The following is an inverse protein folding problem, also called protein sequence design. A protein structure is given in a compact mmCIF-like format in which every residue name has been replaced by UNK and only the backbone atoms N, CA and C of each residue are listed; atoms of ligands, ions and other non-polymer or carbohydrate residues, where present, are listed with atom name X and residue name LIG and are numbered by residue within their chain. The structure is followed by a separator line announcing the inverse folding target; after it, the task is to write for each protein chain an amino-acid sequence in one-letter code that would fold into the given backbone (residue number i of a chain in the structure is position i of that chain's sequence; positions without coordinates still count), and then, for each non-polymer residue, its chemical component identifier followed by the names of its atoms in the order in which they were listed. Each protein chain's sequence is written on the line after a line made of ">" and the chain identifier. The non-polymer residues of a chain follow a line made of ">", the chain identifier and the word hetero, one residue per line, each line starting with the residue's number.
data_IF_843789584759
#
_entry.id   IF_843789584759
#
_cell.length_a   1.000
_cell.length_b   1.000
_cell.length_c   1.000
_cell.angle_alpha   90.00
_cell.angle_beta   90.00
_cell.angle_gamma   90.00
#
_symmetry.space_group_name_H-M   'P 1'
#
loop_
_entity.id
_entity.type
_entity.pdbx_description
1 polymer ?
#
# COMPACT_ATOMS: atom_id res chain seq x y z
N UNK A 1 10.94 0.31 -17.37
CA UNK A 1 10.89 0.87 -15.89
C UNK A 1 11.92 1.84 -15.81
N UNK A 2 13.05 2.16 -16.64
CA UNK A 2 13.72 3.60 -16.50
C UNK A 2 13.43 4.51 -16.14
N UNK A 3 12.34 5.19 -17.30
CA UNK A 3 11.13 6.59 -16.48
C UNK A 3 10.64 6.37 -15.43
N UNK A 4 10.10 5.31 -14.59
CA UNK A 4 9.99 5.32 -13.35
C UNK A 4 10.82 5.34 -12.44
N UNK A 5 11.55 4.65 -12.53
CA UNK A 5 13.07 5.28 -11.92
C UNK A 5 13.75 6.41 -11.77
N UNK A 6 13.84 6.86 -13.19
CA UNK A 6 14.50 8.29 -12.97
C UNK A 6 13.21 9.57 -11.96
N UNK A 7 12.26 9.37 -12.39
CA UNK A 7 10.79 9.93 -11.76
C UNK A 7 11.29 10.01 -10.31
N UNK A 8 11.20 8.55 -9.85
CA UNK A 8 11.34 8.33 -8.88
C UNK A 8 12.58 9.09 -7.82
N UNK A 9 13.48 8.90 -8.81
CA UNK A 9 14.56 9.89 -7.94
C UNK A 9 14.91 10.59 -7.89
N UNK A 10 13.75 11.33 -8.61
CA UNK A 10 13.60 13.10 -8.61
C UNK A 10 12.97 13.63 -7.21
N UNK A 11 12.56 12.84 -6.50
CA UNK A 11 11.94 12.67 -5.31
C UNK A 11 12.97 12.58 -3.98
N UNK A 12 13.44 10.76 -4.42
CA UNK A 12 14.88 10.86 -3.38
C UNK A 12 15.46 11.92 -3.13
N UNK A 13 16.21 12.35 -4.49
CA UNK A 13 17.09 13.39 -4.53
C UNK A 13 16.35 14.62 -3.57
N UNK A 14 15.16 15.07 -3.56
CA UNK A 14 14.38 16.05 -2.85
C UNK A 14 14.75 15.70 -1.36
N UNK A 15 14.44 14.80 -0.82
CA UNK A 15 13.89 14.49 0.38
C UNK A 15 15.28 13.71 0.74
N UNK A 16 16.14 13.36 0.17
CA UNK A 16 17.32 12.48 1.09
C UNK A 16 18.68 13.93 1.21
N UNK A 17 18.96 13.42 2.12
CA UNK A 17 20.57 14.42 2.83
C UNK A 17 21.43 13.62 1.96
N UNK A 18 22.01 14.84 1.13
CA UNK A 18 23.07 14.32 0.04
C UNK A 18 22.87 13.80 -1.37
N UNK A 19 21.44 14.17 -1.61
CA UNK A 19 20.73 14.18 -2.73
C UNK A 19 21.29 12.54 -3.53
N UNK A 20 20.94 11.58 -2.97
CA UNK A 20 21.39 10.25 -3.31
C UNK A 20 20.24 10.29 -4.24
N UNK A 21 20.23 8.55 -4.68
CA UNK A 21 19.66 8.09 -5.97
C UNK A 21 19.55 6.87 -5.80
N UNK A 22 18.47 6.48 -6.06
CA UNK A 22 18.51 4.60 -6.60
C UNK A 22 18.38 4.04 -7.65
N UNK A 23 19.30 2.90 -7.43
CA UNK A 23 18.96 1.82 -8.90
C UNK A 23 17.73 1.09 -8.89
N UNK A 24 17.47 0.54 -10.74
CA UNK A 24 16.68 -0.42 -10.67
C UNK A 24 17.13 -1.81 -9.82
N UNK A 25 18.27 -2.36 -10.07
CA UNK A 25 19.02 -2.93 -9.61
C UNK A 25 18.98 -3.21 -7.98
N UNK A 26 19.33 -1.95 -7.45
CA UNK A 26 19.36 -1.50 -6.23
C UNK A 26 17.66 -1.86 -5.59
N UNK A 27 16.65 -1.39 -6.20
CA UNK A 27 15.48 -1.67 -5.47
C UNK A 27 15.15 -2.87 -5.54
N UNK A 28 15.34 -3.61 -7.12
CA UNK A 28 14.94 -5.00 -7.02
C UNK A 28 15.93 -6.08 -5.99
N UNK A 29 17.02 -5.71 -5.73
CA UNK A 29 18.13 -6.24 -4.66
C UNK A 29 17.30 -6.24 -3.01
N UNK A 30 16.67 -4.99 -2.67
CA UNK A 30 16.27 -5.21 -1.89
C UNK A 30 14.59 -5.65 -1.70
N UNK A 31 13.93 -5.60 -2.72
CA UNK A 31 12.59 -6.02 -2.25
C UNK A 31 12.58 -7.71 -2.22
N UNK A 32 13.45 -8.21 -2.85
CA UNK A 32 13.91 -9.56 -3.09
C UNK A 32 14.28 -10.61 -2.27
N UNK A 33 15.29 -9.51 -1.69
CA UNK A 33 15.81 -9.70 -0.04
C UNK A 33 14.47 -9.40 1.24
N UNK A 34 13.26 -9.16 0.71
CA UNK A 34 12.48 -9.04 2.20
C UNK A 34 11.59 -9.79 2.04
N UNK A 35 11.39 -10.21 3.53
CA UNK A 35 10.40 -10.97 3.52
C UNK A 35 8.77 -10.25 3.26
N UNK A 36 7.70 -11.41 2.51
CA UNK A 36 6.35 -10.88 2.35
C UNK A 36 5.40 -10.62 3.11
N UNK A 37 5.02 -9.41 3.16
CA UNK A 37 4.01 -8.93 3.63
C UNK A 37 2.74 -9.72 4.33
N UNK A 38 2.94 -9.95 5.44
CA UNK A 38 1.73 -11.53 5.73
C UNK A 38 1.18 -10.43 7.58
N UNK A 39 0.28 -11.08 7.79
CA UNK A 39 -0.52 -10.71 9.03
C UNK A 39 0.87 -10.67 10.11
N UNK A 40 1.99 -11.59 10.15
CA UNK A 40 2.52 -11.19 11.53
C UNK A 40 4.02 -10.60 11.26
N UNK A 41 4.05 -10.31 9.31
CA UNK A 41 5.58 -9.38 9.27
C UNK A 41 4.71 -8.38 8.03
N UNK A 42 5.11 -7.25 9.30
CA UNK A 42 4.64 -5.56 8.29
C UNK A 42 5.46 -5.65 7.42
N UNK A 43 5.96 -6.01 6.32
CA UNK A 43 7.17 -5.41 5.25
C UNK A 43 6.40 -4.21 4.30
N UNK A 44 7.05 -3.89 3.75
CA UNK A 44 6.47 -3.12 2.49
C UNK A 44 6.62 -3.78 1.21
N UNK A 45 6.81 -5.24 1.04
CA UNK A 45 6.64 -6.01 0.22
C UNK A 45 5.10 -6.36 0.11
N UNK A 46 4.61 -5.91 -0.89
CA UNK A 46 3.15 -6.12 -0.80
C UNK A 46 3.04 -7.27 -2.07
N UNK A 47 1.67 -7.72 -1.47
CA UNK A 47 1.09 -8.64 -2.53
C UNK A 47 0.16 -7.51 -3.57
N UNK A 48 0.68 -7.45 -4.71
CA UNK A 48 -0.27 -6.20 -5.53
C UNK A 48 -1.09 -7.35 -6.39
N UNK A 49 -2.26 -6.94 -6.29
CA UNK A 49 -3.83 -7.35 -7.27
C UNK A 49 -4.55 -6.25 -7.70
N UNK A 50 -3.88 -5.10 -8.56
CA UNK A 50 -4.24 -4.12 -9.85
C UNK A 50 -5.21 -4.68 -10.10
N UNK A 51 -6.40 -3.95 -10.25
CA UNK A 51 -7.86 -4.36 -11.67
C UNK A 51 -7.46 -3.74 -12.34
N UNK A 52 -6.78 -3.01 -13.19
CA UNK A 52 -7.00 -1.98 -14.38
C UNK A 52 -5.91 -2.99 -15.21
N UNK A 53 -4.44 -4.26 -14.71
CA UNK A 53 -3.69 -4.42 -15.73
C UNK A 53 -2.56 -5.26 -14.86
N UNK A 54 -2.27 -6.61 -15.19
CA UNK A 54 -1.63 -7.56 -14.83
C UNK A 54 -0.17 -7.02 -14.99
N UNK A 55 0.29 -7.51 -13.44
CA UNK A 55 1.73 -7.43 -13.67
C UNK A 55 2.59 -8.36 -14.38
N UNK A 56 3.86 -7.43 -15.17
CA UNK A 56 4.39 -8.65 -16.18
C UNK A 56 5.31 -9.28 -15.40
N UNK A 57 6.09 -8.89 -14.08
CA UNK A 57 6.83 -9.64 -13.29
C UNK A 57 7.22 -9.45 -12.25
N UNK A 58 8.04 -9.74 -11.52
CA UNK A 58 8.23 -9.29 -9.93
C UNK A 58 9.33 -8.15 -9.82
N UNK A 59 9.94 -7.57 -10.77
CA UNK A 59 10.57 -6.40 -11.52
C UNK A 59 10.01 -5.05 -11.30
N UNK A 60 8.95 -5.24 -12.25
CA UNK A 60 7.46 -4.44 -12.01
C UNK A 60 6.81 -4.07 -10.75
N UNK A 61 6.57 -5.41 -10.19
CA UNK A 61 6.21 -5.15 -8.61
C UNK A 61 6.90 -4.59 -7.46
N UNK A 62 8.31 -4.82 -7.68
CA UNK A 62 9.51 -4.35 -6.89
C UNK A 62 9.42 -2.66 -6.78
N UNK A 63 9.58 -2.48 -8.65
CA UNK A 63 9.58 -0.54 -8.68
C UNK A 63 8.11 -0.47 -8.19
N UNK A 64 7.28 -0.47 -8.52
CA UNK A 64 6.00 -0.21 -7.86
C UNK A 64 6.21 -0.52 -6.34
N UNK A 65 6.15 -1.44 -5.71
CA UNK A 65 6.27 -1.52 -3.79
C UNK A 65 7.14 -0.36 -3.43
N UNK A 66 8.03 -0.05 -4.40
CA UNK A 66 8.79 1.09 -3.96
C UNK A 66 8.43 2.76 -4.05
N UNK A 67 7.64 2.61 -4.89
CA UNK A 67 6.88 4.17 -5.66
C UNK A 67 5.64 3.97 -4.57
N UNK A 68 5.12 3.13 -4.37
CA UNK A 68 4.18 2.70 -3.21
C UNK A 68 4.57 3.51 -1.74
N UNK A 69 5.65 2.90 -1.39
CA UNK A 69 6.49 3.19 -0.48
C UNK A 69 6.87 4.71 -0.01
N UNK A 70 7.50 5.42 -1.24
CA UNK A 70 7.69 6.61 -1.37
C UNK A 70 6.74 7.59 -1.28
N UNK A 71 5.73 7.56 -2.01
CA UNK A 71 4.40 7.63 -1.87
C UNK A 71 3.73 8.48 -0.73
N UNK A 72 4.02 6.76 0.32
CA UNK A 72 2.95 6.86 1.32
C UNK A 72 3.53 7.49 2.47
N UNK A 73 5.02 8.31 2.72
CA UNK A 73 5.72 8.62 3.03
C UNK A 73 5.19 9.89 2.55
N UNK A 74 5.19 10.69 1.83
CA UNK A 74 5.23 11.72 0.78
C UNK A 74 3.92 12.21 1.06
N UNK A 75 2.86 11.36 1.16
CA UNK A 75 1.06 12.11 1.44
C UNK A 75 0.93 11.28 2.85
N UNK A 76 1.44 11.36 4.17
CA UNK A 76 1.36 11.42 5.19
C UNK A 76 0.36 12.25 5.97
N UNK A 77 -0.93 11.80 6.10
CA UNK A 77 -1.97 12.60 6.47
C UNK A 77 -2.95 13.30 5.65
N UNK A 78 -2.75 13.08 4.32
CA UNK A 78 -3.31 13.49 3.66
C UNK A 78 -4.68 12.52 2.88
N UNK A 79 -4.42 11.17 3.48
CA UNK A 79 -5.44 10.42 3.23
C UNK A 79 -5.63 9.61 1.78
N UNK A 80 -4.36 10.20 1.57
CA UNK A 80 -4.26 9.27 -0.61
C UNK A 80 -4.10 7.46 -0.19
N UNK A 81 -3.54 7.51 1.18
CA UNK A 81 -3.21 5.79 1.56
C UNK A 81 -4.52 5.08 0.81
N UNK A 82 -5.62 5.25 1.04
CA UNK A 82 -6.93 4.56 0.52
C UNK A 82 -6.89 4.51 -0.98
N UNK A 83 -6.92 5.27 -1.39
CA UNK A 83 -6.73 5.02 -3.10
C UNK A 83 -5.48 3.87 -3.64
N UNK A 84 -4.41 4.02 -2.60
CA UNK A 84 -3.39 3.34 -2.91
C UNK A 84 -3.63 1.85 -3.18
N UNK A 85 -4.50 1.55 -2.29
CA UNK A 85 -5.37 0.21 -1.17
C UNK A 85 -6.25 -0.23 -1.88
N UNK A 86 -6.72 0.54 -2.57
CA UNK A 86 -8.20 -0.11 -3.25
C UNK A 86 -7.71 0.10 -5.02
N UNK A 87 -7.01 0.65 -5.44
CA UNK A 87 -5.88 0.61 -6.61
C UNK A 87 -5.19 -0.54 -6.99
N UNK A 88 -4.51 -0.76 -6.28
CA UNK A 88 -3.67 -2.10 -5.86
C UNK A 88 -4.14 -3.22 -5.36
N UNK A 89 -5.19 -3.50 -4.93
CA UNK A 89 -6.12 -4.47 -4.29
C UNK A 89 -5.19 -4.84 -2.51
N UNK A 90 -4.55 -3.85 -1.71
CA UNK A 90 -3.58 -4.30 -1.00
C UNK A 90 -4.15 -4.64 0.35
N UNK A 91 -3.87 -5.74 0.79
CA UNK A 91 -4.41 -6.35 1.58
C UNK A 91 -4.60 -5.60 3.11
N UNK A 92 -4.83 -4.79 3.70
CA UNK A 92 -4.70 -4.93 5.46
C UNK A 92 -4.74 -5.33 6.76
N UNK A 93 -3.84 -5.54 7.90
CA UNK A 93 -4.46 -6.40 8.46
C UNK A 93 -4.25 -5.15 10.10
N UNK A 94 -5.11 -5.26 10.85
CA UNK A 94 -5.31 -4.40 11.69
C UNK A 94 -4.55 -5.25 12.75
N UNK A 95 -3.31 -4.85 13.68
CA UNK A 95 -2.62 -5.02 14.18
C UNK A 95 -2.23 -4.88 16.36
N UNK A 96 -2.55 -5.45 16.95
CA UNK A 96 -2.25 -5.22 18.19
C UNK A 96 -0.51 -5.67 18.54
N UNK A 97 0.45 -4.72 18.54
CA UNK A 97 1.40 -4.50 18.87
C UNK A 97 2.03 -4.53 20.57
N UNK A 98 3.01 -4.95 21.12
CA UNK A 98 3.39 -5.13 22.34
C UNK A 98 4.37 -3.69 22.58
N UNK A 99 5.10 -3.61 23.55
CA UNK A 99 5.49 -2.81 24.11
C UNK A 99 7.40 -2.85 22.91
N UNK A 100 7.14 -3.61 22.03
CA UNK A 100 8.59 -3.90 21.49
C UNK A 100 8.37 -3.74 19.92
N UNK A 101 6.93 -3.45 19.52
CA UNK A 101 6.65 -2.80 18.39
C UNK A 101 6.37 -5.09 17.86
N UNK A 102 6.39 -5.46 18.44
CA UNK A 102 6.07 -7.22 17.48
C UNK A 102 4.88 -7.39 17.28
N UNK A 103 4.03 -8.10 16.71
CA UNK A 103 2.90 -8.29 16.54
C UNK A 103 1.98 -9.37 17.35
N UNK A 104 1.67 -9.14 18.80
CA UNK A 104 0.68 -9.87 19.01
C UNK A 104 -0.50 -10.72 18.92
N UNK A 105 -1.20 -10.30 18.17
CA UNK A 105 -2.38 -10.22 17.39
C UNK A 105 -3.20 -9.45 16.31
N UNK A 106 -3.82 -10.22 15.18
CA UNK A 106 -4.34 -9.37 14.15
C UNK A 106 -5.91 -9.42 14.54
N UNK A 107 -6.65 -8.65 14.63
CA UNK A 107 -7.88 -8.07 15.09
C UNK A 107 -8.96 -8.25 14.16
N UNK A 108 -8.64 -7.69 12.91
CA UNK A 108 -9.33 -7.46 11.70
C UNK A 108 -8.25 -7.39 10.24
N UNK A 109 -8.93 -8.21 9.33
CA UNK A 109 -8.14 -7.78 8.40
C UNK A 109 -9.34 -7.24 6.81
N UNK A 110 -8.86 -6.16 6.14
CA UNK A 110 -9.60 -5.84 4.88
C UNK A 110 -8.96 -6.44 3.88
N UNK A 111 -9.56 -7.65 3.74
CA UNK A 111 -9.15 -7.75 1.96
C UNK A 111 -9.35 -7.23 0.96
N UNK A 112 -8.76 -7.63 -0.25
CA UNK A 112 -8.78 -7.36 -1.53
C UNK A 112 -10.72 -7.29 -2.02
N UNK A 113 -11.26 -7.61 -1.70
CA UNK A 113 -12.47 -7.65 -2.08
C UNK A 113 -13.76 -6.97 -0.91
N UNK A 114 -12.80 -6.77 0.02
CA UNK A 114 -13.68 -6.38 1.34
C UNK A 114 -14.91 -5.20 0.95
N UNK A 115 -16.30 -5.53 1.03
CA UNK A 115 -17.08 -4.26 1.13
C UNK A 115 -17.03 -2.67 1.80
N UNK A 116 -16.03 -3.12 2.97
CA UNK A 116 -15.40 -1.84 3.75
C UNK A 116 -14.72 -1.35 3.20
N UNK A 117 -14.21 -1.19 1.73
CA UNK A 117 -13.54 -0.61 0.91
C UNK A 117 -14.24 0.27 0.23
N UNK A 118 -15.52 0.27 0.43
CA UNK A 118 -16.20 1.15 -0.24
C UNK A 118 -16.77 2.44 0.86
N UNK A 119 -16.80 3.58 0.34
CA UNK A 119 -16.90 5.00 1.48
C UNK A 119 -18.44 4.59 1.44
N UNK A 120 -18.91 4.95 2.89
CA UNK A 120 -20.50 4.62 3.52
C UNK A 120 -20.63 6.08 2.29
N UNK A 121 -22.46 6.43 1.97
CA UNK A 121 -23.00 6.82 1.87
C UNK A 121 -23.47 8.02 2.95
N UNK A 122 -23.59 9.24 2.62
CA UNK A 122 -23.76 10.22 3.57
C UNK A 122 -25.24 9.65 4.62
N UNK A 123 -25.17 10.21 5.89
CA UNK A 123 -26.37 9.45 6.44
C UNK A 123 -28.21 10.05 6.11
N UNK A 124 -27.93 11.17 5.61
CA UNK A 124 -29.31 11.80 4.67
C UNK A 124 -29.67 10.76 3.57
N UNK A 125 -29.02 10.60 3.08
CA UNK A 125 -28.91 10.11 1.76
C UNK A 125 -29.83 8.47 1.99
N UNK A 126 -29.13 7.82 3.00
CA UNK A 126 -29.46 6.24 3.37
C UNK A 126 -30.86 6.65 4.25
N UNK A 127 -31.22 7.57 4.90
CA UNK A 127 -32.46 8.15 5.98
C UNK A 127 -33.98 8.41 4.56
N UNK A 128 -32.85 8.97 3.08
CA UNK A 128 -33.91 9.21 2.22
C UNK A 128 -34.24 7.74 0.89
N UNK A 129 -33.87 6.56 1.51
CA UNK A 129 -34.20 5.50 1.30
C UNK A 129 -33.29 4.41 0.46
N UNK A 130 -32.15 5.08 -0.48
CA UNK A 130 -31.17 4.32 -0.31
C UNK A 130 -30.25 3.39 0.36
N UNK A 131 -29.67 2.39 -0.03
CA UNK A 131 -29.54 1.34 0.55
C UNK A 131 -28.08 1.73 0.96
N UNK A 132 -27.55 1.49 2.50
CA UNK A 132 -25.99 1.30 3.45
C UNK A 132 -25.16 0.33 2.64
N UNK A 133 -24.29 0.96 1.85
CA UNK A 133 -22.65 0.16 1.71
C UNK A 133 -22.84 -1.13 3.11
N UNK A 134 -22.34 -2.39 2.50
CA UNK A 134 -22.17 -3.14 3.74
C UNK A 134 -21.07 -2.78 4.48
N UNK A 135 -21.02 -3.00 5.54
CA UNK A 135 -19.88 -2.64 6.80
C UNK A 135 -19.42 -4.41 7.59
N UNK A 136 -20.44 -4.93 7.56
CA UNK A 136 -19.90 -6.68 8.12
C UNK A 136 -19.67 -8.01 7.06
N UNK A 137 -18.74 -8.36 7.63
CA UNK A 137 -18.95 -9.58 6.63
C UNK A 137 -19.61 -10.43 6.52
#
# INVERSE_FOLDING_TARGET
>A
YAGAVSDLNLEVKAMSVGKKSVTHNAINSFYDGLADYTPTAPTPKKALHPVFTTLKDNTQQNVIDAILQLRRILTLGEGERMQDVKRYGIVIYRRKLNRSSQVLQVTDTLTQDDPRRAIQLPQDVITAGLQANPRNK
#
